data_IF_823496477178
#
_entry.id   IF_823496477178
#
_cell.length_a   1.000
_cell.length_b   1.000
_cell.length_c   1.000
_cell.angle_alpha   90.00
_cell.angle_beta   90.00
_cell.angle_gamma   90.00
#
_symmetry.space_group_name_H-M   'P 1'
#
loop_
_entity.id
_entity.type
_entity.pdbx_description
1 polymer ?
#
# COMPACT_ATOMS: atom_id res chain seq x y z
N UNK A 1 23.57 39.98 -14.88
CA UNK A 1 23.27 39.09 -13.67
C UNK A 1 21.22 38.95 -13.65
N UNK A 2 20.68 37.94 -13.76
CA UNK A 2 19.26 38.18 -13.77
C UNK A 2 18.61 38.08 -12.62
N UNK A 3 17.38 38.64 -12.65
CA UNK A 3 16.70 39.29 -11.20
C UNK A 3 16.54 38.03 -10.74
N UNK A 4 16.28 37.27 -10.76
CA UNK A 4 16.26 35.25 -10.52
C UNK A 4 16.99 35.08 -9.84
N UNK A 5 18.68 35.57 -10.03
CA UNK A 5 19.93 35.02 -9.35
C UNK A 5 20.05 36.12 -8.48
N UNK A 6 19.99 37.71 -8.85
CA UNK A 6 19.75 38.37 -7.54
C UNK A 6 18.88 38.25 -6.19
N UNK A 7 17.94 37.97 -6.61
CA UNK A 7 16.69 37.20 -5.67
C UNK A 7 17.53 36.09 -4.38
N UNK A 8 17.79 35.15 -5.29
CA UNK A 8 18.60 34.31 -4.89
C UNK A 8 19.67 34.62 -3.62
N UNK A 9 20.56 34.86 -4.17
CA UNK A 9 21.76 35.67 -3.48
C UNK A 9 21.63 36.25 -2.60
N UNK A 10 20.52 37.15 -2.76
CA UNK A 10 20.47 38.72 -1.40
C UNK A 10 19.50 38.13 -0.32
N UNK A 11 18.36 37.72 -0.88
CA UNK A 11 17.10 37.30 -0.14
C UNK A 11 16.87 35.86 -0.10
N UNK A 12 17.61 34.49 -0.44
CA UNK A 12 17.00 33.17 -0.52
C UNK A 12 15.64 32.90 -1.34
N UNK A 13 15.00 34.08 -2.14
CA UNK A 13 14.10 33.58 -2.57
C UNK A 13 14.30 33.39 -3.95
N UNK A 14 13.72 32.38 -4.44
CA UNK A 14 13.56 31.90 -5.98
C UNK A 14 14.94 31.27 -6.49
N UNK A 15 15.75 30.94 -5.70
CA UNK A 15 16.56 29.59 -5.91
C UNK A 15 16.17 28.15 -6.51
N UNK A 16 15.47 28.10 -6.45
CA UNK A 16 15.23 26.62 -6.71
C UNK A 16 14.95 26.39 -8.54
N UNK A 17 15.22 25.69 -8.63
CA UNK A 17 15.13 25.77 -10.80
C UNK A 17 13.83 26.09 -10.97
N UNK A 18 13.12 24.63 -9.92
CA UNK A 18 11.66 24.63 -10.41
C UNK A 18 10.47 24.79 -8.83
N UNK A 19 9.51 25.29 -8.89
CA UNK A 19 8.14 25.77 -7.87
C UNK A 19 8.02 24.23 -7.53
N UNK A 20 7.75 23.64 -7.04
CA UNK A 20 7.52 22.63 -5.84
C UNK A 20 6.26 22.58 -5.48
N UNK A 21 5.54 23.55 -5.59
CA UNK A 21 3.86 23.98 -4.99
C UNK A 21 3.43 24.34 -5.70
N UNK A 22 3.27 25.16 -6.91
CA UNK A 22 2.94 25.30 -7.79
C UNK A 22 2.17 24.32 -8.48
N UNK A 23 0.72 24.84 -8.92
CA UNK A 23 -0.17 23.70 -9.11
C UNK A 23 -0.25 22.04 -8.41
N UNK A 24 0.17 22.36 -7.00
CA UNK A 24 -0.02 21.11 -6.33
C UNK A 24 -1.20 20.05 -6.11
N UNK A 25 -2.32 20.66 -6.54
CA UNK A 25 -3.78 20.38 -6.93
C UNK A 25 -3.76 19.31 -7.72
N UNK A 26 -3.03 19.68 -8.99
CA UNK A 26 -3.42 18.85 -10.27
C UNK A 26 -1.95 18.42 -10.96
N UNK A 27 -0.70 18.36 -10.15
CA UNK A 27 0.86 18.56 -10.45
C UNK A 27 1.04 17.53 -11.47
N UNK A 28 0.64 15.88 -11.25
CA UNK A 28 0.15 15.09 -11.75
C UNK A 28 -0.02 15.33 -13.22
N UNK A 29 -0.89 15.98 -13.83
CA UNK A 29 -0.83 16.23 -15.52
C UNK A 29 -0.38 17.35 -15.47
N UNK A 30 -0.04 18.62 -14.69
CA UNK A 30 0.30 19.62 -14.85
C UNK A 30 1.80 19.91 -14.92
N UNK A 31 2.27 18.84 -14.55
CA UNK A 31 4.05 19.00 -14.57
C UNK A 31 4.49 18.18 -15.57
N UNK A 32 5.53 18.40 -16.12
CA UNK A 32 6.61 17.85 -17.42
C UNK A 32 7.54 16.53 -16.32
N UNK A 33 7.81 15.61 -16.58
CA UNK A 33 8.35 14.46 -15.88
C UNK A 33 9.71 15.14 -15.25
N UNK A 34 10.59 16.11 -15.71
CA UNK A 34 11.72 16.88 -15.01
C UNK A 34 11.27 17.41 -13.91
N UNK A 35 10.17 18.23 -13.99
CA UNK A 35 9.86 19.03 -12.89
C UNK A 35 9.16 17.94 -11.41
N UNK A 36 8.36 16.85 -11.97
CA UNK A 36 8.15 15.69 -11.24
C UNK A 36 9.64 15.32 -10.63
N UNK A 37 10.10 14.92 -11.31
CA UNK A 37 11.90 13.76 -10.88
C UNK A 37 12.59 15.07 -9.60
N UNK A 38 12.84 15.93 -10.30
CA UNK A 38 13.09 17.61 -9.65
C UNK A 38 12.43 17.46 -7.83
N UNK A 39 11.39 17.83 -8.26
CA UNK A 39 10.41 18.40 -6.91
C UNK A 39 10.87 17.04 -5.99
N UNK A 40 10.22 15.84 -6.23
CA UNK A 40 10.52 14.68 -5.68
C UNK A 40 11.55 14.26 -5.28
N UNK A 41 12.83 14.34 -5.73
CA UNK A 41 14.32 14.34 -5.26
C UNK A 41 14.39 15.17 -4.07
N UNK A 42 14.18 16.57 -4.53
CA UNK A 42 14.86 17.70 -3.83
C UNK A 42 13.82 18.17 -2.41
N UNK A 43 12.40 17.40 -2.43
CA UNK A 43 11.29 18.33 -1.55
C UNK A 43 10.40 17.46 -1.28
N UNK A 44 10.59 15.65 -1.41
CA UNK A 44 9.66 14.72 -1.32
C UNK A 44 8.35 14.96 -2.14
N UNK A 45 7.83 15.95 -2.42
CA UNK A 45 6.43 16.69 -3.34
C UNK A 45 6.88 15.72 -4.70
N UNK A 46 5.30 15.83 -5.57
CA UNK A 46 4.96 16.09 -6.86
C UNK A 46 5.57 14.51 -6.97
N UNK A 47 5.54 13.41 -5.90
CA UNK A 47 6.09 12.06 -6.46
C UNK A 47 4.69 11.22 -6.80
N UNK A 48 4.77 10.32 -7.60
CA UNK A 48 4.10 9.36 -8.04
C UNK A 48 3.97 8.45 -6.96
N UNK A 49 2.68 8.83 -5.97
CA UNK A 49 2.83 7.68 -4.99
C UNK A 49 2.21 6.54 -5.94
N UNK A 50 3.30 5.25 -5.23
CA UNK A 50 2.35 3.65 -6.15
C UNK A 50 1.91 3.11 -5.32
N UNK A 51 0.37 3.54 -5.13
CA UNK A 51 -0.61 2.92 -4.91
C UNK A 51 -0.58 1.43 -5.93
N UNK A 52 0.32 0.57 -5.72
CA UNK A 52 -0.23 -0.66 -6.14
C UNK A 52 -0.23 -1.12 -5.20
N UNK A 53 -1.70 -1.73 -5.11
CA UNK A 53 -2.27 -2.57 -4.48
C UNK A 53 -1.77 -3.62 -4.33
N UNK A 54 -0.99 -3.53 -3.36
CA UNK A 54 0.37 -4.55 -3.52
C UNK A 54 -0.64 -6.51 -3.29
N UNK A 55 -1.62 -6.31 -2.54
CA UNK A 55 -2.12 -7.53 -2.25
C UNK A 55 -4.13 -7.13 -2.33
N UNK A 56 -4.31 -8.17 -3.42
CA UNK A 56 -5.94 -7.63 -3.28
C UNK A 56 -6.54 -8.90 -2.45
N UNK A 57 -7.01 -8.07 -1.44
CA UNK A 57 -7.73 -9.38 -0.18
C UNK A 57 -9.19 -10.05 -0.85
N UNK A 58 -9.47 -9.89 -1.82
CA UNK A 58 -10.74 -10.37 -2.51
C UNK A 58 -10.31 -11.84 -3.39
N UNK A 59 -8.92 -11.38 -4.00
CA UNK A 59 -8.39 -12.44 -5.36
C UNK A 59 -7.63 -13.72 -4.54
N UNK A 60 -8.75 -14.60 -4.52
CA UNK A 60 -8.45 -16.51 -4.24
C UNK A 60 -8.67 -16.01 -2.68
N UNK A 61 -9.84 -15.05 -1.90
CA UNK A 61 -10.25 -15.17 -0.52
C UNK A 61 -10.64 -17.02 -0.68
N UNK A 62 -11.89 -17.81 -1.01
CA UNK A 62 -12.28 -18.64 -0.65
C UNK A 62 -10.75 -19.85 -0.43
N UNK A 63 -9.38 -19.80 -0.75
CA UNK A 63 -8.68 -20.04 -0.47
C UNK A 63 -7.49 -19.86 0.01
N UNK A 64 -7.75 -18.69 0.81
CA UNK A 64 -6.82 -17.97 1.35
C UNK A 64 -5.65 -18.51 2.38
N UNK A 65 -6.21 -19.50 2.73
CA UNK A 65 -5.54 -20.26 3.77
C UNK A 65 -3.88 -20.81 3.33
N UNK A 66 -4.28 -21.75 1.87
CA UNK A 66 -3.15 -21.86 0.96
C UNK A 66 -2.43 -21.44 0.13
N UNK A 67 -3.37 -20.08 -0.63
CA UNK A 67 -3.32 -19.28 -1.71
C UNK A 67 -2.79 -17.82 -1.39
N UNK A 68 -2.61 -17.39 -0.36
CA UNK A 68 -2.24 -16.71 0.41
C UNK A 68 -0.67 -16.95 0.82
N UNK A 69 0.16 -15.51 0.39
CA UNK A 69 1.96 -15.48 1.06
C UNK A 69 1.56 -14.95 2.47
N UNK A 70 2.32 -15.65 3.09
CA UNK A 70 2.35 -14.97 4.81
C UNK A 70 2.19 -13.25 4.42
N UNK A 71 2.98 -12.27 3.84
CA UNK A 71 2.62 -11.00 3.92
C UNK A 71 1.18 -10.47 2.87
N UNK A 72 0.61 -10.95 2.49
CA UNK A 72 -0.51 -10.96 2.06
C UNK A 72 -1.76 -11.34 3.08
N UNK A 73 -1.55 -11.76 3.72
CA UNK A 73 -1.99 -12.23 4.72
C UNK A 73 -2.21 -11.32 5.81
N UNK A 74 -1.21 -10.55 6.38
CA UNK A 74 -0.82 -9.79 7.18
C UNK A 74 -1.34 -8.41 6.71
N UNK A 75 -1.17 -8.71 5.46
CA UNK A 75 -1.86 -6.64 5.02
C UNK A 75 -3.39 -7.14 5.03
N UNK A 76 -3.77 -8.09 4.37
CA UNK A 76 -5.32 -8.20 4.45
C UNK A 76 -5.92 -8.09 5.87
N UNK A 77 -5.37 -9.04 6.64
CA UNK A 77 -6.01 -8.40 8.38
C UNK A 77 -5.93 -7.31 8.69
N UNK A 78 -4.73 -6.74 8.21
CA UNK A 78 -4.49 -5.18 8.64
C UNK A 78 -5.44 -4.57 8.29
N UNK A 79 -5.69 -4.28 7.47
CA UNK A 79 -6.41 -3.64 6.18
C UNK A 79 -7.79 -3.60 5.96
N UNK A 80 -7.97 -5.12 5.85
CA UNK A 80 -9.66 -5.29 5.18
C UNK A 80 -9.71 -6.53 6.25
N UNK A 81 -9.54 -7.00 7.37
CA UNK A 81 -9.87 -7.81 8.60
C UNK A 81 -10.43 -9.08 7.90
N UNK A 82 -9.53 -9.65 6.99
CA UNK A 82 -9.59 -11.31 5.99
C UNK A 82 -8.42 -11.66 6.09
N UNK A 83 -8.27 -12.94 6.59
CA UNK A 83 -7.37 -14.40 6.48
C UNK A 83 -6.37 -13.66 7.61
N UNK A 84 -7.05 -13.60 9.25
CA UNK A 84 -6.59 -12.97 9.90
C UNK A 84 -6.23 -14.29 10.76
N UNK A 85 -6.95 -15.40 10.70
CA UNK A 85 -6.34 -16.76 11.40
C UNK A 85 -5.00 -17.51 10.82
N UNK A 86 -5.03 -18.50 11.39
CA UNK A 86 -3.89 -19.32 10.73
C UNK A 86 -4.78 -20.60 9.95
N UNK A 87 -5.67 -21.05 10.67
CA UNK A 87 -6.69 -21.70 9.60
C UNK A 87 -8.11 -21.17 9.06
N UNK A 88 -8.72 -21.29 7.90
CA UNK A 88 -10.14 -21.10 7.95
C UNK A 88 -11.36 -22.13 8.34
N UNK A 89 -12.03 -22.02 9.43
CA UNK A 89 -12.70 -22.52 9.88
C UNK A 89 -14.15 -23.15 9.54
N UNK A 90 -14.25 -22.38 8.33
CA UNK A 90 -15.77 -22.54 7.37
C UNK A 90 -15.12 -23.11 6.69
N UNK A 91 -14.14 -23.84 5.97
CA UNK A 91 -13.77 -24.28 4.76
C UNK A 91 -14.44 -25.96 5.01
N UNK A 92 -15.64 -25.80 4.40
CA UNK A 92 -15.88 -27.64 4.71
C UNK A 92 -16.40 -28.14 5.40
N UNK A 93 -16.56 -29.70 4.86
CA UNK A 93 -16.80 -30.27 6.82
C UNK A 93 -15.58 -30.88 7.39
N UNK A 94 -15.33 -30.68 9.10
CA UNK A 94 -14.63 -30.71 10.01
C UNK A 94 -13.74 -32.14 9.69
N UNK A 95 -14.68 -32.92 9.18
CA UNK A 95 -14.08 -34.39 8.76
C UNK A 95 -13.02 -34.43 7.82
N UNK A 96 -12.89 -33.73 6.91
CA UNK A 96 -12.04 -33.94 5.67
C UNK A 96 -10.05 -32.87 6.41
N UNK A 97 -10.26 -32.87 7.50
CA UNK A 97 -9.16 -31.57 8.03
C UNK A 97 -8.23 -32.45 8.69
N UNK A 98 -6.93 -32.03 8.37
CA UNK A 98 -5.97 -32.33 9.30
C UNK A 98 -6.43 -32.32 11.02
N UNK A 99 -5.28 -32.34 11.60
CA UNK A 99 -5.58 -32.82 13.16
C UNK A 99 -5.37 -31.43 13.96
N UNK A 100 -4.71 -30.55 13.44
CA UNK A 100 -4.27 -29.15 13.52
C UNK A 100 -4.79 -27.91 13.14
N UNK A 101 -5.88 -28.27 12.37
CA UNK A 101 -6.63 -27.56 11.67
C UNK A 101 -8.25 -27.87 12.37
N UNK A 102 -8.23 -28.72 13.05
CA UNK A 102 -9.76 -29.69 13.90
C UNK A 102 -9.13 -28.84 15.19
N UNK A 103 -8.17 -29.19 15.40
CA UNK A 103 -7.61 -29.02 17.24
C UNK A 103 -8.07 -26.73 17.04
N UNK A 104 -7.37 -26.23 15.84
CA UNK A 104 -7.05 -25.07 16.01
C UNK A 104 -8.62 -24.12 16.25
N UNK A 105 -9.46 -24.92 15.28
CA UNK A 105 -10.82 -24.41 14.62
C UNK A 105 -11.82 -24.92 16.33
N UNK A 106 -11.69 -26.06 16.76
CA UNK A 106 -12.56 -26.47 17.73
C UNK A 106 -12.55 -25.47 19.00
N UNK A 107 -11.20 -24.97 18.99
CA UNK A 107 -11.41 -24.10 20.35
C UNK A 107 -12.36 -22.39 20.36
N UNK A 108 -12.90 -22.41 18.71
CA UNK A 108 -13.77 -21.37 18.28
C UNK A 108 -14.98 -22.20 18.33
N UNK A 109 -15.22 -23.34 18.01
CA UNK A 109 -16.57 -23.75 17.93
C UNK A 109 -16.22 -24.85 17.06
N UNK A 110 -16.47 -26.44 17.58
CA UNK A 110 -16.08 -27.92 16.63
C UNK A 110 -17.08 -27.63 15.17
N UNK A 111 -16.72 -27.97 14.53
CA UNK A 111 -17.24 -27.72 13.34
C UNK A 111 -18.22 -29.63 13.59
N UNK A 112 -19.76 -29.50 14.18
CA UNK A 112 -20.34 -30.78 14.50
C UNK A 112 -20.61 -31.29 12.47
N UNK A 113 -20.11 -32.47 12.81
CA UNK A 113 -19.80 -33.56 11.56
C UNK A 113 -21.76 -33.45 11.28
#
# INVERSE_FOLDING_TARGET
IGKKTFCCQTAGRGCEKFDCLKDMTNWAAAWMAEKKAYCCEKTGTGCAKSTKVLYDCNSGFSNWEKGWSLGKKTYCCNTAGRGCDAYDCNEGVGSAWVKEKVDFCCEKGCPST
#
